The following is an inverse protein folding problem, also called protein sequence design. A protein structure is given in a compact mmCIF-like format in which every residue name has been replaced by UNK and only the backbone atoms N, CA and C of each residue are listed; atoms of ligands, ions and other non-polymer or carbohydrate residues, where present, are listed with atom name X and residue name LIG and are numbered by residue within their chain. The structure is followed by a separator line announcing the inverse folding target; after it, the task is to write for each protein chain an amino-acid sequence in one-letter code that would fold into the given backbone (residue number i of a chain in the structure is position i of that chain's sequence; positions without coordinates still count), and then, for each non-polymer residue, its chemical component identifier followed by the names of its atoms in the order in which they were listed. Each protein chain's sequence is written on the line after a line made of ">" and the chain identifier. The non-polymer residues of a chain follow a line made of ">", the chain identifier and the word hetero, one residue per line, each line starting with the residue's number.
data_IF_714627571220
#
_entry.id   IF_714627571220
#
_cell.length_a   1.000
_cell.length_b   1.000
_cell.length_c   1.000
_cell.angle_alpha   90.00
_cell.angle_beta   90.00
_cell.angle_gamma   90.00
#
_symmetry.space_group_name_H-M   'P 1'
#
loop_
_entity.id
_entity.type
_entity.pdbx_description
1 polymer ?
#
# COMPACT_ATOMS: atom_id res chain seq x y z
N UNK A 1 22.38 -30.54 -5.59
CA UNK A 1 22.20 -29.08 -5.34
C UNK A 1 20.70 -28.75 -4.32
N UNK A 2 21.16 -27.82 -3.67
CA UNK A 2 19.88 -27.76 -2.48
C UNK A 2 18.87 -26.86 -3.48
N UNK A 3 17.92 -27.43 -2.98
CA UNK A 3 16.15 -27.35 -2.83
C UNK A 3 16.49 -25.14 -3.51
N UNK A 4 16.08 -24.81 -4.03
CA UNK A 4 15.53 -23.09 -4.41
C UNK A 4 14.05 -23.36 -2.58
N UNK A 5 14.51 -22.86 -1.46
CA UNK A 5 14.03 -22.74 -0.47
C UNK A 5 12.78 -21.41 -1.02
N UNK A 6 11.71 -21.56 -1.38
CA UNK A 6 10.59 -20.64 -1.08
C UNK A 6 10.87 -19.75 0.35
N UNK A 7 10.93 -18.20 -0.20
CA UNK A 7 11.29 -17.51 0.90
C UNK A 7 9.31 -17.64 1.85
N UNK A 8 9.90 -17.83 3.13
CA UNK A 8 8.55 -17.42 4.02
C UNK A 8 7.94 -16.15 3.88
N UNK A 9 6.59 -16.55 3.60
CA UNK A 9 5.60 -14.93 4.16
C UNK A 9 6.14 -13.88 3.97
N UNK A 10 6.18 -13.03 4.03
CA UNK A 10 6.69 -11.44 4.80
C UNK A 10 5.44 -11.23 5.82
N UNK A 11 6.13 -11.46 6.99
CA UNK A 11 5.14 -11.44 7.47
C UNK A 11 4.87 -10.43 8.11
N UNK A 12 3.38 -9.83 7.39
CA UNK A 12 2.92 -8.15 7.61
C UNK A 12 2.93 -7.80 8.95
N UNK A 13 3.26 -6.57 9.32
CA UNK A 13 2.78 -5.91 10.44
C UNK A 13 1.51 -6.05 10.51
N UNK A 14 0.82 -6.79 11.37
CA UNK A 14 -0.49 -6.60 11.10
C UNK A 14 -1.51 -5.13 12.16
N UNK A 15 -0.86 -5.06 13.03
CA UNK A 15 -1.04 -4.29 13.87
C UNK A 15 -1.20 -2.77 13.20
N UNK A 16 0.48 -2.50 12.39
CA UNK A 16 0.14 -1.45 11.34
C UNK A 16 -0.89 -0.88 10.60
N UNK A 17 -1.02 -2.65 9.68
CA UNK A 17 -2.02 -2.45 8.66
C UNK A 17 -3.54 -2.22 9.40
N UNK A 18 -3.90 -2.26 10.47
CA UNK A 18 -5.12 -1.78 11.09
C UNK A 18 -4.96 -0.57 11.35
N UNK A 19 -3.83 -0.01 11.86
CA UNK A 19 -3.97 1.53 12.10
C UNK A 19 -3.59 2.36 10.90
N UNK A 20 -3.28 1.93 9.75
CA UNK A 20 -2.95 2.78 8.69
C UNK A 20 -4.57 2.88 7.75
N UNK A 21 -4.86 1.58 7.87
CA UNK A 21 -6.05 1.36 7.43
C UNK A 21 -7.63 1.74 7.70
N UNK A 22 -7.75 1.86 9.46
CA UNK A 22 -8.72 2.90 9.99
C UNK A 22 -8.29 4.61 10.16
N UNK A 23 -7.00 4.79 9.85
CA UNK A 23 -6.74 6.30 9.68
C UNK A 23 -7.39 6.71 7.87
N UNK A 24 -7.17 5.99 7.18
CA UNK A 24 -7.33 6.26 6.20
C UNK A 24 -9.20 6.08 5.70
N UNK A 25 -9.30 5.13 6.35
CA UNK A 25 -10.81 4.76 6.24
C UNK A 25 -11.88 5.82 7.36
N UNK A 26 -11.27 6.31 8.18
CA UNK A 26 -11.82 7.57 8.78
C UNK A 26 -11.78 8.61 8.23
N UNK A 27 -10.49 8.93 7.60
CA UNK A 27 -10.18 10.28 7.01
C UNK A 27 -11.77 9.98 5.43
N UNK A 28 -11.85 8.92 4.95
CA UNK A 28 -12.70 8.30 3.67
C UNK A 28 -14.08 9.10 4.09
N UNK A 29 -14.86 8.60 5.19
CA UNK A 29 -15.74 8.40 6.01
C UNK A 29 -16.13 9.98 6.66
N UNK A 30 -14.87 11.09 6.40
CA UNK A 30 -15.25 12.52 6.74
C UNK A 30 -15.52 12.94 5.35
N UNK A 31 -15.08 12.75 4.62
CA UNK A 31 -14.66 13.23 3.28
C UNK A 31 -16.13 12.70 2.54
N UNK A 32 -16.57 11.68 2.78
CA UNK A 32 -18.06 11.48 2.46
C UNK A 32 -19.28 12.08 3.49
N UNK A 33 -19.34 12.21 4.77
CA UNK A 33 -19.93 13.36 5.39
C UNK A 33 -19.85 14.68 4.95
N UNK A 34 -18.66 15.38 4.63
CA UNK A 34 -18.59 16.62 4.07
C UNK A 34 -19.20 16.47 2.81
N UNK A 35 -19.34 15.48 1.77
CA UNK A 35 -19.99 15.45 0.26
C UNK A 35 -21.14 14.90 0.56
N UNK A 36 -21.91 15.34 1.47
CA UNK A 36 -23.63 14.77 1.73
C UNK A 36 -23.66 13.42 1.64
N UNK A 37 -22.62 12.18 1.71
CA UNK A 37 -23.07 10.89 1.11
C UNK A 37 -22.80 10.35 2.65
N UNK A 38 -23.33 10.73 3.83
CA UNK A 38 -23.00 10.62 5.15
C UNK A 38 -24.19 8.82 5.67
N UNK A 39 -25.17 8.86 4.85
CA UNK A 39 -25.93 7.01 4.85
C UNK A 39 -24.52 6.70 3.74
N UNK A 40 -24.27 6.52 3.51
CA UNK A 40 -23.04 5.81 2.75
C UNK A 40 -21.98 5.53 3.71
N UNK A 41 -21.14 6.75 4.55
CA UNK A 41 -20.28 6.34 5.60
C UNK A 41 -20.99 5.62 6.61
N UNK A 42 -22.07 5.75 6.73
CA UNK A 42 -22.60 4.86 8.06
C UNK A 42 -22.93 3.71 7.51
N UNK A 43 -23.25 3.35 6.31
CA UNK A 43 -23.12 1.45 5.40
C UNK A 43 -21.66 1.18 5.13
N UNK A 44 -20.87 1.87 5.63
CA UNK A 44 -19.28 1.10 5.53
C UNK A 44 -18.84 0.03 6.49
N UNK A 45 -18.76 -0.98 6.39
CA UNK A 45 -17.98 -2.01 7.16
C UNK A 45 -17.03 -1.34 8.31
N UNK A 46 -16.17 -1.96 9.17
CA UNK A 46 -15.20 -1.62 9.86
C UNK A 46 -14.94 -0.49 10.86
N UNK A 47 -16.64 -0.18 11.61
CA UNK A 47 -16.86 0.52 12.84
C UNK A 47 -17.28 -0.27 14.10
N UNK A 48 -16.96 0.21 14.80
CA UNK A 48 -17.15 -0.23 15.78
C UNK A 48 -18.38 -0.15 16.65
N UNK A 49 -19.28 -1.19 16.26
CA UNK A 49 -20.90 -0.95 16.93
C UNK A 49 -22.18 -0.95 16.02
N UNK A 50 -22.26 -0.94 15.13
CA UNK A 50 -23.41 -1.22 14.51
C UNK A 50 -23.79 -2.40 13.08
N UNK A 51 -25.01 -2.60 13.30
CA UNK A 51 -25.66 -3.10 12.37
C UNK A 51 -25.56 -2.32 10.90
N UNK A 52 -24.85 -3.52 10.21
CA UNK A 52 -25.07 -2.71 8.56
C UNK A 52 -26.60 -2.20 8.27
N UNK A 53 -26.83 -1.27 8.35
CA UNK A 53 -27.90 -0.89 7.42
C UNK A 53 -28.26 -0.34 5.95
N UNK A 54 -28.04 -1.53 5.44
CA UNK A 54 -27.60 -1.30 3.81
C UNK A 54 -28.86 -1.09 3.47
N UNK A 55 -30.15 -1.51 3.96
CA UNK A 55 -31.30 -1.35 3.44
C UNK A 55 -31.96 -0.13 2.53
N UNK A 56 -31.13 1.06 2.99
CA UNK A 56 -31.61 2.58 2.21
C UNK A 56 -30.45 2.91 1.47
N UNK A 57 -29.58 2.62 1.22
CA UNK A 57 -28.09 3.62 0.36
C UNK A 57 -28.18 3.01 -0.51
N UNK A 58 -27.99 4.18 -1.70
CA UNK A 58 -28.41 3.80 -2.95
C UNK A 58 -26.68 2.64 -3.07
N UNK A 59 -27.25 1.60 -3.52
CA UNK A 59 -26.20 0.48 -4.18
C UNK A 59 -25.29 0.63 -4.90
N UNK A 60 -25.43 1.66 -5.82
CA UNK A 60 -24.26 1.86 -6.85
C UNK A 60 -22.92 2.85 -5.88
N UNK A 61 -23.27 4.05 -5.28
CA UNK A 61 -22.89 4.94 -4.02
C UNK A 61 -21.61 3.56 -2.77
N UNK A 62 -22.42 2.58 -2.64
CA UNK A 62 -22.75 1.57 -1.51
C UNK A 62 -20.98 0.75 -2.08
N UNK A 63 -21.49 0.45 -3.36
CA UNK A 63 -20.08 -0.78 -4.39
C UNK A 63 -19.25 0.36 -4.52
N UNK A 64 -19.07 1.68 -4.82
CA UNK A 64 -17.82 2.79 -5.36
C UNK A 64 -17.39 2.72 -3.81
N UNK A 65 -17.66 3.16 -2.53
CA UNK A 65 -17.48 3.47 -1.69
C UNK A 65 -16.34 1.58 -0.95
N UNK A 66 -17.34 0.79 -1.11
CA UNK A 66 -16.36 -0.40 -0.70
C UNK A 66 -15.36 -0.72 -1.49
N UNK A 67 -15.56 -0.70 -2.84
CA UNK A 67 -13.92 -0.55 -3.87
C UNK A 67 -13.10 0.51 -3.49
N UNK A 68 -13.13 1.53 -3.39
CA UNK A 68 -12.46 2.05 -2.58
C UNK A 68 -11.85 2.25 -1.21
N UNK A 69 -12.51 1.73 -0.27
CA UNK A 69 -12.34 1.33 1.10
C UNK A 69 -11.38 -0.04 0.53
N UNK A 70 -11.62 -1.12 0.09
CA UNK A 70 -10.85 -2.24 -0.45
C UNK A 70 -8.90 -1.93 -1.22
N UNK A 71 -9.63 -0.86 -1.91
CA UNK A 71 -8.41 0.33 -2.37
C UNK A 71 -7.36 0.60 -0.99
N UNK A 72 -7.94 1.23 0.01
CA UNK A 72 -7.36 1.56 1.05
C UNK A 72 -6.59 0.67 1.61
N UNK A 73 -7.44 -0.78 1.96
CA UNK A 73 -6.79 -1.42 2.73
C UNK A 73 -5.11 -1.64 2.09
N UNK A 74 -5.85 -2.18 0.77
CA UNK A 74 -4.12 -2.42 0.06
C UNK A 74 -3.02 -1.73 0.02
N UNK A 75 -3.56 -0.58 0.06
CA UNK A 75 -2.42 0.54 -0.10
C UNK A 75 -2.16 0.72 1.62
N UNK A 76 -2.27 0.07 2.81
CA UNK A 76 -1.89 0.01 4.16
C UNK A 76 -1.85 -1.59 4.00
N UNK A 77 -1.55 -2.46 3.54
CA UNK A 77 -0.60 -3.88 3.43
C UNK A 77 0.13 -3.38 2.71
N UNK A 78 0.37 -2.97 1.78
CA UNK A 78 1.67 -2.61 0.93
C UNK A 78 2.34 -1.55 1.51
N UNK A 79 1.82 -0.37 2.76
CA UNK A 79 2.92 0.48 3.44
C UNK A 79 3.38 -0.78 4.41
N UNK A 80 2.38 -1.49 4.96
CA UNK A 80 3.01 -1.96 6.46
C UNK A 80 4.12 -3.32 5.87
N UNK A 81 4.35 -3.68 4.77
CA UNK A 81 4.86 -4.84 4.01
C UNK A 81 6.37 -3.88 3.92
N UNK A 82 6.33 -2.99 3.48
CA UNK A 82 6.96 -2.13 2.72
C UNK A 82 8.31 -1.24 4.31
N UNK A 83 7.31 -0.47 5.43
CA UNK A 83 8.15 -0.60 6.51
C UNK A 83 8.36 -1.89 7.28
N UNK A 84 7.91 -3.05 7.63
CA UNK A 84 8.19 -4.31 8.37
C UNK A 84 9.73 -4.43 7.58
N UNK A 85 9.90 -4.63 6.55
CA UNK A 85 10.80 -4.56 5.39
C UNK A 85 12.23 -3.69 5.88
N UNK A 86 12.12 -2.41 5.86
CA UNK A 86 13.13 -1.29 5.98
C UNK A 86 13.21 -1.55 7.75
N UNK A 87 12.27 -2.02 8.39
CA UNK A 87 12.51 -2.04 9.99
C UNK A 87 13.56 -3.00 9.88
N UNK A 88 13.71 -4.52 9.84
CA UNK A 88 14.09 -5.36 9.61
C UNK A 88 15.70 -5.01 8.86
N UNK A 89 15.94 -4.41 8.24
CA UNK A 89 17.41 -4.46 7.41
C UNK A 89 18.04 -3.33 8.42
N UNK A 90 16.87 -2.42 9.05
CA UNK A 90 17.56 -1.54 9.78
C UNK A 90 18.27 -2.31 11.19
N UNK A 91 17.75 -3.34 11.77
CA UNK A 91 17.77 -4.09 12.99
C UNK A 91 18.71 -5.05 12.81
N UNK A 92 18.56 -5.54 11.57
CA UNK A 92 19.24 -6.90 11.60
C UNK A 92 20.59 -6.81 10.26
N UNK A 93 20.47 -6.15 9.59
CA UNK A 93 21.43 -6.06 8.17
C UNK A 93 20.37 -6.37 7.23
N UNK A 94 21.11 -5.96 5.53
CA UNK A 94 20.43 -6.15 4.59
C UNK A 94 20.33 -7.68 3.93
N UNK A 95 21.14 -8.50 4.67
CA UNK A 95 21.14 -9.83 4.08
C UNK A 95 19.61 -10.83 5.07
N UNK A 96 18.79 -10.45 5.68
CA UNK A 96 18.00 -10.44 6.80
C UNK A 96 16.82 -11.34 5.56
N UNK A 97 16.80 -10.43 4.72
CA UNK A 97 14.94 -10.19 3.83
C UNK A 97 15.07 -11.06 2.49
N UNK A 98 14.80 -12.32 2.43
CA UNK A 98 14.90 -13.11 1.21
C UNK A 98 14.25 -12.43 -0.11
N UNK A 99 15.23 -12.94 -1.11
CA UNK A 99 14.79 -12.10 -2.40
C UNK A 99 14.83 -10.68 -2.69
N UNK A 100 15.85 -9.87 -1.70
CA UNK A 100 16.63 -8.65 -1.64
C UNK A 100 17.85 -8.95 -2.39
N UNK A 101 18.65 -7.27 -2.46
CA UNK A 101 20.01 -7.50 -3.00
C UNK A 101 21.03 -7.99 -1.62
N UNK A 102 20.84 -7.55 -0.64
CA UNK A 102 21.62 -8.12 0.42
C UNK A 102 21.40 -9.29 0.66
N UNK A 103 20.95 -10.09 0.48
CA UNK A 103 20.60 -11.93 1.14
C UNK A 103 21.33 -12.35 -0.07
N UNK A 104 21.26 -11.86 -1.52
CA UNK A 104 21.30 -12.59 -2.94
C UNK A 104 22.95 -12.45 -2.52
N UNK A 105 23.24 -11.04 -2.70
CA UNK A 105 25.06 -11.03 -2.86
C UNK A 105 25.40 -11.83 -1.93
N UNK A 106 25.08 -11.40 -0.29
CA UNK A 106 25.89 -12.03 0.74
C UNK A 106 25.87 -13.61 0.59
N UNK A 107 24.84 -14.56 0.02
CA UNK A 107 24.78 -15.78 -0.48
C UNK A 107 25.56 -16.08 -1.40
N UNK A 108 25.92 -15.26 -2.52
CA UNK A 108 26.89 -15.29 -3.28
C UNK A 108 28.43 -15.70 -2.75
N UNK A 109 29.00 -14.23 -2.07
CA UNK A 109 29.89 -14.63 -1.08
C UNK A 109 29.99 -15.37 -0.41
N UNK A 110 29.26 -15.74 0.55
CA UNK A 110 29.18 -17.27 1.33
C UNK A 110 29.87 -18.70 0.37
N UNK A 111 29.11 -18.31 -0.96
CA UNK A 111 29.37 -19.89 -1.72
C UNK A 111 30.70 -19.42 -2.34
N UNK A 112 31.75 -18.68 -1.70
CA UNK A 112 32.66 -18.64 -2.34
C UNK A 112 33.78 -17.36 -3.52
N UNK A 113 32.67 -16.73 -3.88
CA UNK A 113 32.48 -15.45 -5.33
C UNK A 113 33.06 -14.31 -4.80
N UNK A 114 33.77 -14.43 -5.50
CA UNK A 114 34.78 -12.94 -4.93
C UNK A 114 34.09 -11.56 -6.04
N UNK A 115 34.28 -10.40 -5.39
CA UNK A 115 33.10 -8.96 -5.94
C UNK A 115 33.38 -9.21 -7.06
N UNK A 116 34.52 -8.86 -7.93
CA UNK A 116 34.75 -9.17 -9.37
C UNK A 116 34.30 -10.18 -10.29
N UNK A 117 34.08 -11.28 -10.15
CA UNK A 117 33.21 -12.40 -10.27
C UNK A 117 31.98 -11.85 -10.72
N UNK A 118 31.36 -11.65 -9.42
CA UNK A 118 29.82 -11.70 -9.49
C UNK A 118 29.35 -10.18 -10.59
N UNK A 119 29.91 -9.31 -10.09
CA UNK A 119 29.92 -8.14 -11.24
C UNK A 119 30.18 -8.35 -12.44
N UNK A 120 30.64 -9.48 -13.44
CA UNK A 120 31.10 -10.10 -14.33
C UNK A 120 29.70 -10.66 -14.64
N UNK A 121 29.35 -11.57 -13.27
CA UNK A 121 28.36 -12.20 -13.66
C UNK A 121 26.45 -11.53 -14.09
N UNK A 122 26.60 -10.19 -12.93
CA UNK A 122 25.46 -9.75 -13.13
C UNK A 122 25.73 -8.90 -14.83
N UNK A 123 26.98 -8.61 -15.33
CA UNK A 123 26.82 -7.87 -16.29
C UNK A 123 26.74 -8.23 -17.74
N UNK A 124 25.80 -9.61 -17.35
CA UNK A 124 25.56 -10.80 -18.32
C UNK A 124 24.11 -10.86 -18.27
N UNK A 125 23.41 -10.54 -16.99
CA UNK A 125 22.18 -11.00 -17.28
C UNK A 125 21.37 -9.72 -18.14
N UNK A 126 20.41 -10.17 -18.58
CA UNK A 126 18.78 -9.61 -19.10
C UNK A 126 17.81 -9.87 -18.00
N UNK A 127 16.89 -8.86 -18.17
CA UNK A 127 15.57 -9.17 -17.59
C UNK A 127 14.50 -8.24 -18.27
N UNK A 128 13.85 -8.83 -19.44
CA UNK A 128 12.72 -8.06 -20.36
C UNK A 128 11.43 -8.52 -19.65
N UNK A 129 10.89 -7.72 -18.75
CA UNK A 129 9.01 -7.99 -18.49
C UNK A 129 8.44 -7.64 -19.78
N UNK A 130 7.62 -8.61 -19.69
CA UNK A 130 6.56 -8.64 -21.00
C UNK A 130 5.13 -8.26 -20.34
N UNK A 131 4.89 -7.35 -20.05
CA UNK A 131 3.66 -6.01 -20.05
C UNK A 131 2.54 -7.38 -20.80
N UNK A 132 1.72 -7.59 -19.90
CA UNK A 132 0.43 -8.37 -21.18
C UNK A 132 -0.89 -7.80 -20.54
N UNK A 133 -2.12 -7.21 -21.32
CA UNK A 133 -2.96 -6.41 -21.09
C UNK A 133 -4.01 -7.66 -20.06
N UNK A 134 -4.35 -7.02 -18.64
CA UNK A 134 -5.27 -7.83 -18.13
C UNK A 134 -6.41 -7.85 -18.41
N UNK A 135 -7.19 -9.26 -19.03
CA UNK A 135 -7.94 -9.35 -19.99
C UNK A 135 -9.36 -8.41 -19.24
N UNK A 136 -9.46 -7.68 -18.01
CA UNK A 136 -10.93 -7.37 -17.14
C UNK A 136 -10.20 -6.19 -16.79
N UNK A 137 -9.38 -5.82 -16.84
CA UNK A 137 -8.67 -4.28 -16.12
C UNK A 137 -7.93 -3.13 -17.05
N UNK A 138 -8.48 -2.87 -17.55
CA UNK A 138 -8.32 -1.26 -18.32
C UNK A 138 -8.14 -0.06 -17.44
N UNK A 139 -7.43 0.03 -16.31
CA UNK A 139 -7.20 1.31 -15.52
C UNK A 139 -6.93 2.19 -15.94
N UNK A 140 -7.73 3.43 -16.45
CA UNK A 140 -6.91 4.95 -17.09
C UNK A 140 -5.98 5.02 -15.76
N UNK A 141 -4.57 5.73 -16.78
CA UNK A 141 -3.21 6.23 -16.26
C UNK A 141 -3.70 7.30 -14.82
N UNK A 142 -4.40 7.92 -15.11
CA UNK A 142 -4.91 8.76 -14.24
C UNK A 142 -5.24 8.56 -12.76
N UNK A 143 -6.16 7.11 -12.69
CA UNK A 143 -6.51 6.44 -11.23
C UNK A 143 -5.14 5.96 -10.78
N UNK A 144 -4.70 5.24 -11.65
CA UNK A 144 -3.41 4.70 -11.00
C UNK A 144 -2.45 5.63 -10.23
N UNK A 145 -2.38 6.72 -10.98
CA UNK A 145 -1.77 8.45 -10.67
C UNK A 145 -2.37 8.50 -9.08
N UNK A 146 -3.31 8.77 -9.24
CA UNK A 146 -3.98 9.41 -7.86
C UNK A 146 -3.70 8.18 -6.57
N UNK A 147 -3.69 7.15 -7.26
CA UNK A 147 -3.50 6.02 -5.70
C UNK A 147 -2.15 6.13 -5.39
N UNK A 148 -1.41 6.19 -6.33
CA UNK A 148 -0.03 6.74 -5.98
C UNK A 148 0.17 7.60 -5.17
N UNK A 149 -0.57 9.16 -5.38
CA UNK A 149 -0.59 10.20 -4.90
C UNK A 149 -0.54 10.34 -3.44
N UNK A 150 -1.83 9.28 -3.39
CA UNK A 150 -2.70 8.86 -1.78
C UNK A 150 -1.83 8.02 -0.89
N UNK A 151 -0.43 6.51 -1.77
CA UNK A 151 -0.24 6.29 -1.17
C UNK A 151 1.36 7.17 -0.44
N UNK A 152 1.84 8.13 -1.41
CA UNK A 152 2.66 8.70 -0.51
C UNK A 152 2.41 9.85 0.05
N UNK A 153 1.61 10.12 0.36
CA UNK A 153 0.73 11.19 1.45
C UNK A 153 1.12 10.10 2.79
N UNK A 154 0.53 9.03 2.53
CA UNK A 154 0.07 8.05 3.70
C UNK A 154 1.95 7.85 4.32
N UNK A 155 2.90 7.50 2.87
CA UNK A 155 4.05 7.30 3.53
C UNK A 155 4.89 8.60 4.02
N UNK A 156 4.50 9.95 3.95
CA UNK A 156 4.88 10.86 4.10
C UNK A 156 4.68 11.76 5.60
N UNK A 157 2.98 11.13 5.99
CA UNK A 157 2.40 11.52 7.70
C UNK A 157 3.28 10.72 8.39
N UNK A 158 3.86 9.17 8.41
CA UNK A 158 4.93 8.61 9.11
C UNK A 158 6.14 9.22 9.86
N UNK A 159 6.71 10.22 8.66
CA UNK A 159 7.90 11.08 8.97
C UNK A 159 7.71 11.43 10.85
N UNK A 160 8.13 11.16 11.52
CA UNK A 160 8.12 11.58 12.51
C UNK A 160 8.85 13.10 12.89
N UNK A 161 9.52 13.66 11.55
CA UNK A 161 10.40 15.10 11.79
C UNK A 161 9.22 16.18 11.66
N UNK A 162 7.61 15.88 10.90
CA UNK A 162 7.19 16.96 10.64
C UNK A 162 6.57 18.02 11.67
N UNK A 163 6.49 18.72 12.19
CA UNK A 163 5.71 19.71 12.41
C UNK A 163 4.08 19.60 12.13
N UNK A 164 3.43 19.93 13.54
CA UNK A 164 2.28 19.93 13.79
C UNK A 164 1.14 20.51 12.59
N UNK A 165 1.94 21.75 12.11
CA UNK A 165 1.09 22.54 10.64
C UNK A 165 1.35 21.34 9.70
N UNK A 166 2.79 20.96 9.23
CA UNK A 166 3.14 20.28 8.19
C UNK A 166 2.24 18.76 8.30
N UNK A 167 1.72 18.32 9.51
CA UNK A 167 0.98 17.08 9.21
C UNK A 167 -0.99 17.34 8.86
N UNK A 168 -1.23 18.32 9.93
CA UNK A 168 -2.34 19.23 9.10
C UNK A 168 -2.18 19.38 7.65
N UNK A 169 -0.91 19.99 6.79
CA UNK A 169 -1.17 19.54 5.33
C UNK A 169 -1.18 18.80 4.94
N UNK A 170 -0.09 17.30 5.27
CA UNK A 170 -0.43 15.92 4.99
C UNK A 170 -1.76 15.73 4.58
N UNK A 171 -2.65 16.04 6.04
CA UNK A 171 -3.86 15.52 6.28
C UNK A 171 -5.17 16.28 5.10
N UNK A 172 -4.77 17.24 4.90
CA UNK A 172 -5.94 18.10 4.09
C UNK A 172 -5.59 17.33 2.62
N UNK A 173 -4.13 17.85 1.87
CA UNK A 173 -4.08 16.93 0.90
C UNK A 173 -4.88 15.57 0.69
N UNK A 174 -4.08 14.72 1.68
CA UNK A 174 -4.93 13.71 2.10
C UNK A 174 -6.42 13.49 1.52
N UNK A 175 -7.09 14.31 2.46
CA UNK A 175 -8.94 14.23 2.33
C UNK A 175 -8.92 14.91 1.02
N UNK A 176 -8.79 15.78 0.33
CA UNK A 176 -8.56 16.23 -0.99
C UNK A 176 -8.36 15.27 -2.20
N UNK A 177 -6.92 14.99 -1.89
CA UNK A 177 -7.07 13.19 -2.79
C UNK A 177 -8.13 11.69 -2.00
N UNK A 178 -8.63 11.83 -1.62
CA UNK A 178 -10.07 11.04 -1.37
C UNK A 178 -11.62 11.50 -2.05
N UNK A 179 -11.99 12.71 -1.85
CA UNK A 179 -12.90 13.41 -2.25
C UNK A 179 -12.42 13.66 -3.54
N UNK A 180 -11.48 13.58 -4.68
CA UNK A 180 -11.30 13.45 -5.86
C UNK A 180 -11.73 12.02 -6.43
N UNK A 181 -11.11 11.39 -5.72
CA UNK A 181 -11.27 9.69 -5.84
C UNK A 181 -13.22 9.54 -5.56
N UNK A 182 -13.59 9.73 -4.32
CA UNK A 182 -14.89 9.38 -4.48
C UNK A 182 -16.11 10.21 -5.69
N UNK A 183 -15.16 11.54 -6.19
CA UNK A 183 -16.18 12.07 -7.44
C UNK A 183 -15.43 11.56 -8.57
N UNK A 184 -14.64 11.39 -8.64
CA UNK A 184 -14.46 11.03 -10.02
C UNK A 184 -14.64 9.39 -10.54
N UNK A 185 -14.99 8.88 -9.40
CA UNK A 185 -15.55 7.05 -9.93
C UNK A 185 -14.09 5.99 -9.88
N UNK A 186 -14.09 5.37 -9.17
CA UNK A 186 -13.62 4.22 -10.05
C UNK A 186 -14.57 3.36 -10.40
N UNK A 187 -14.87 3.72 -11.48
CA UNK A 187 -15.56 2.33 -12.66
C UNK A 187 -16.03 3.83 -13.51
#
# INVERSE_FOLDING_TARGET
>A
MPEPQIPAPLNVDVGKVDTDFRFLLDAFREVLGELGAADVAAALPWTDGDEVHAADVDPRALTQALSIAFRLATLAEENASAQHRRRLQEDSGLDVVSGLWGKVLSGLVDAGHVAPEIAQGLAGITVEPVLTAHPTEAKRATVLEQHRALYLLLVARENQMWTPDEQEVIRDDLLAGLARLWRTGDI
#
